data_IF_674099373247
#
_entry.id   IF_674099373247
#
_cell.length_a   1.000
_cell.length_b   1.000
_cell.length_c   1.000
_cell.angle_alpha   90.00
_cell.angle_beta   90.00
_cell.angle_gamma   90.00
#
_symmetry.space_group_name_H-M   'P 1'
#
loop_
_entity.id
_entity.type
_entity.pdbx_description
1 polymer ?
#
# COMPACT_ATOMS: atom_id res chain seq x y z
N UNK A 1 35.70 0.80 -10.20
CA UNK A 1 36.74 0.24 -11.49
C UNK A 1 36.54 0.83 -12.37
N UNK A 2 37.26 2.26 -13.20
CA UNK A 2 37.20 2.69 -14.04
C UNK A 2 36.90 2.41 -15.40
N UNK A 3 35.26 2.39 -15.75
CA UNK A 3 35.77 2.02 -17.33
C UNK A 3 36.17 3.18 -18.27
N UNK A 4 36.92 3.08 -19.20
CA UNK A 4 37.53 3.72 -20.38
C UNK A 4 36.82 4.61 -21.21
N UNK A 5 37.57 5.83 -21.28
CA UNK A 5 36.62 7.08 -22.19
C UNK A 5 36.96 6.66 -23.76
N UNK A 6 36.39 5.69 -24.53
CA UNK A 6 36.49 5.43 -25.64
C UNK A 6 36.59 6.39 -26.33
N UNK A 7 37.70 6.44 -27.44
CA UNK A 7 37.67 7.72 -28.37
C UNK A 7 36.40 7.48 -29.61
N UNK A 8 35.82 8.57 -29.24
CA UNK A 8 34.51 8.37 -30.35
C UNK A 8 35.47 9.21 -31.79
N UNK A 9 35.79 8.99 -32.59
CA UNK A 9 36.15 9.88 -34.05
C UNK A 9 34.71 10.45 -34.20
N UNK A 10 34.38 11.72 -34.54
CA UNK A 10 33.46 12.87 -34.54
C UNK A 10 33.01 12.60 -36.27
N UNK A 11 32.56 11.54 -37.00
CA UNK A 11 31.71 11.82 -37.89
C UNK A 11 30.94 12.83 -38.19
N UNK A 12 30.86 13.94 -38.75
CA UNK A 12 29.87 15.11 -38.86
C UNK A 12 28.55 14.05 -39.31
N UNK A 13 27.68 14.34 -38.12
CA UNK A 13 26.37 13.81 -38.71
C UNK A 13 25.57 14.74 -39.16
N UNK A 14 25.36 15.13 -40.85
CA UNK A 14 25.01 16.02 -41.32
C UNK A 14 23.59 16.15 -41.04
N UNK A 15 22.44 15.04 -40.57
CA UNK A 15 21.56 14.73 -39.74
C UNK A 15 21.09 13.78 -39.24
N UNK A 16 19.89 13.76 -38.40
CA UNK A 16 19.49 13.10 -36.99
C UNK A 16 18.51 13.47 -36.26
N UNK A 17 18.06 12.81 -35.05
CA UNK A 17 16.50 13.19 -34.50
C UNK A 17 17.28 13.18 -33.21
N UNK A 18 17.27 14.28 -32.81
CA UNK A 18 17.26 14.41 -31.15
C UNK A 18 15.69 14.70 -30.48
N UNK A 19 15.73 14.44 -29.00
CA UNK A 19 14.83 14.48 -28.38
C UNK A 19 15.22 16.15 -27.44
N UNK A 20 14.35 16.99 -27.39
CA UNK A 20 14.38 18.21 -26.72
C UNK A 20 13.44 17.78 -25.29
N UNK A 21 13.74 17.80 -24.77
CA UNK A 21 13.00 17.69 -23.26
C UNK A 21 12.95 19.10 -22.34
N UNK A 22 11.37 19.27 -21.98
CA UNK A 22 10.71 19.79 -21.22
C UNK A 22 10.23 19.27 -20.02
N UNK A 23 10.24 19.89 -18.97
CA UNK A 23 9.86 19.51 -17.40
C UNK A 23 8.78 20.05 -17.76
N UNK A 24 7.85 19.08 -17.11
CA UNK A 24 6.11 19.49 -16.97
C UNK A 24 5.80 19.63 -15.56
N UNK A 25 6.72 18.61 -14.94
CA UNK A 25 6.28 18.68 -13.10
C UNK A 25 7.26 18.18 -12.62
N UNK A 26 7.13 18.21 -11.27
CA UNK A 26 8.90 17.48 -10.03
C UNK A 26 7.19 17.07 -9.07
N UNK A 27 8.40 16.17 -8.25
CA UNK A 27 8.01 15.50 -6.74
C UNK A 27 8.89 14.49 -6.23
N UNK A 28 8.12 13.93 -5.13
CA UNK A 28 9.19 12.93 -4.81
C UNK A 28 8.44 10.72 -5.31
N UNK A 29 9.23 10.12 -5.36
CA UNK A 29 9.51 8.77 -5.98
C UNK A 29 10.39 7.80 -4.71
N UNK A 30 9.81 6.59 -5.36
CA UNK A 30 11.09 5.96 -4.88
C UNK A 30 12.13 5.08 -5.80
N UNK A 31 13.29 6.11 -6.07
CA UNK A 31 14.07 5.68 -6.93
C UNK A 31 14.86 4.22 -6.89
N UNK A 32 14.31 3.46 -8.31
CA UNK A 32 15.31 2.01 -8.18
C UNK A 32 16.29 1.93 -8.02
N UNK A 33 17.38 2.75 -8.52
CA UNK A 33 18.64 3.00 -9.24
C UNK A 33 19.23 3.17 -7.66
N UNK A 34 18.71 4.41 -7.12
CA UNK A 34 18.96 5.23 -5.92
C UNK A 34 18.86 3.79 -4.35
N UNK A 35 17.75 3.42 -4.77
CA UNK A 35 17.02 2.39 -3.76
C UNK A 35 16.19 2.91 -2.63
N UNK A 36 15.59 4.20 -3.13
CA UNK A 36 15.28 5.37 -1.77
C UNK A 36 14.43 6.52 -2.58
N UNK A 37 13.63 7.02 -1.55
CA UNK A 37 12.58 8.30 -2.15
C UNK A 37 13.74 9.27 -2.10
N UNK A 38 13.71 9.57 -3.75
CA UNK A 38 14.24 10.84 -4.09
C UNK A 38 13.18 12.06 -4.68
N UNK A 39 13.43 13.14 -5.32
CA UNK A 39 13.01 14.06 -6.42
C UNK A 39 13.10 13.40 -7.77
N UNK A 40 12.09 13.88 -8.20
CA UNK A 40 11.89 13.37 -9.83
C UNK A 40 12.00 14.91 -10.32
N UNK A 41 11.84 14.87 -11.83
CA UNK A 41 11.45 15.70 -12.75
C UNK A 41 10.82 14.89 -13.88
N UNK A 42 9.44 15.41 -14.09
CA UNK A 42 8.75 14.61 -15.28
C UNK A 42 8.87 15.43 -16.59
N UNK A 43 9.87 14.99 -17.21
CA UNK A 43 9.94 15.00 -18.82
C UNK A 43 8.80 14.64 -19.94
N UNK A 44 8.41 15.48 -20.98
CA UNK A 44 7.92 15.24 -21.95
C UNK A 44 9.43 15.70 -23.36
N UNK A 45 9.15 14.87 -23.71
CA UNK A 45 9.76 15.24 -25.14
C UNK A 45 9.49 15.35 -26.53
N UNK A 46 9.88 16.03 -26.89
CA UNK A 46 9.82 15.97 -28.92
C UNK A 46 11.25 16.28 -29.48
N UNK A 47 10.56 14.75 -30.35
CA UNK A 47 11.12 14.47 -31.46
C UNK A 47 12.07 15.59 -32.29
N UNK A 48 12.77 15.88 -32.74
CA UNK A 48 13.09 17.47 -33.97
C UNK A 48 13.86 16.72 -34.92
N UNK A 49 13.86 16.81 -35.98
CA UNK A 49 14.89 16.61 -36.99
C UNK A 49 15.89 17.44 -37.15
N UNK A 50 17.47 17.68 -36.64
CA UNK A 50 18.64 18.21 -36.43
C UNK A 50 19.23 18.03 -38.19
N UNK A 51 19.71 18.95 -38.49
CA UNK A 51 20.82 19.13 -39.46
C UNK A 51 21.60 19.86 -39.06
N UNK A 52 23.17 19.37 -39.23
CA UNK A 52 24.31 20.36 -38.90
C UNK A 52 23.98 20.69 -37.31
N UNK A 53 22.91 20.16 -36.22
CA UNK A 53 22.75 20.15 -34.92
C UNK A 53 21.59 21.28 -34.86
N UNK A 54 21.15 21.89 -35.81
CA UNK A 54 20.28 22.84 -35.41
C UNK A 54 18.31 21.98 -35.45
N UNK A 55 17.64 22.00 -34.97
CA UNK A 55 16.39 21.31 -34.52
C UNK A 55 15.37 22.08 -35.84
N UNK A 56 15.15 21.40 -37.12
CA UNK A 56 14.24 21.92 -37.77
C UNK A 56 12.77 21.84 -38.09
N UNK A 57 12.63 20.45 -37.72
CA UNK A 57 11.28 19.65 -37.93
C UNK A 57 10.50 19.13 -37.15
N UNK A 58 9.52 19.17 -36.21
CA UNK A 58 8.60 18.45 -35.55
C UNK A 58 8.64 16.61 -35.99
N UNK A 59 8.95 15.48 -35.68
CA UNK A 59 8.73 14.28 -35.77
C UNK A 59 8.41 13.44 -35.06
N UNK A 60 7.41 14.18 -34.55
CA UNK A 60 6.32 13.21 -33.15
C UNK A 60 6.92 13.58 -31.89
N UNK A 61 6.10 13.46 -30.81
CA UNK A 61 6.59 13.21 -29.52
C UNK A 61 7.81 11.69 -29.32
N UNK A 62 8.32 12.31 -27.68
CA UNK A 62 8.94 11.01 -27.09
C UNK A 62 7.80 10.70 -25.69
N UNK A 63 7.24 10.06 -25.65
CA UNK A 63 6.61 9.57 -24.16
C UNK A 63 6.77 10.47 -22.93
N UNK A 64 5.77 10.56 -22.47
CA UNK A 64 6.67 10.84 -20.87
C UNK A 64 7.56 9.85 -20.18
N UNK A 65 8.66 10.71 -18.90
CA UNK A 65 9.95 9.89 -18.58
C UNK A 65 9.87 10.77 -17.29
N UNK A 66 9.91 9.88 -16.14
CA UNK A 66 10.91 10.49 -14.73
C UNK A 66 11.86 10.05 -14.68
N UNK A 67 12.83 11.81 -14.50
CA UNK A 67 13.92 11.67 -13.89
C UNK A 67 14.44 12.15 -12.95
N UNK A 68 15.10 10.87 -12.10
CA UNK A 68 15.76 11.22 -10.70
C UNK A 68 16.64 12.60 -10.44
N UNK A 69 16.24 13.65 -9.63
CA UNK A 69 17.44 14.66 -9.77
C UNK A 69 18.15 14.40 -9.50
N UNK A 70 18.53 13.55 -8.38
CA UNK A 70 19.77 12.54 -8.08
C UNK A 70 20.83 11.57 -8.62
N UNK A 71 20.00 11.03 -9.29
CA UNK A 71 21.56 9.79 -10.24
C UNK A 71 21.15 10.71 -11.74
N UNK A 72 20.16 11.19 -12.06
CA UNK A 72 19.88 11.02 -13.61
C UNK A 72 18.97 10.14 -14.04
N UNK A 73 19.17 9.18 -13.30
CA UNK A 73 18.16 7.96 -14.09
C UNK A 73 17.15 8.37 -15.01
N UNK A 74 16.39 7.92 -16.12
CA UNK A 74 15.11 7.94 -16.50
C UNK A 74 14.44 6.71 -16.06
N UNK A 75 13.32 6.91 -15.74
CA UNK A 75 12.15 5.53 -15.41
C UNK A 75 11.20 5.78 -16.99
N UNK A 76 10.66 4.92 -16.64
CA UNK A 76 8.93 5.10 -17.12
C UNK A 76 7.99 5.73 -15.80
N UNK A 77 7.00 6.37 -16.71
CA UNK A 77 6.06 7.16 -15.57
C UNK A 77 5.97 5.98 -14.50
N UNK A 78 5.08 5.00 -15.14
CA UNK A 78 4.71 3.94 -14.39
C UNK A 78 5.93 3.69 -12.54
N UNK A 79 7.09 3.86 -12.77
CA UNK A 79 7.78 4.06 -11.96
C UNK A 79 6.95 5.00 -10.18
N UNK A 80 5.91 5.80 -10.94
CA UNK A 80 5.47 6.59 -9.82
C UNK A 80 3.87 5.78 -9.41
N UNK A 81 4.00 4.65 -9.79
CA UNK A 81 2.80 3.75 -8.85
C UNK A 81 3.68 3.26 -7.61
N UNK A 82 4.64 2.97 -7.85
CA UNK A 82 5.52 2.93 -6.50
C UNK A 82 5.14 3.31 -5.27
N UNK A 83 4.93 3.37 -4.30
CA UNK A 83 4.67 4.26 -3.02
C UNK A 83 6.09 4.78 -2.89
N UNK A 84 6.43 6.01 -2.22
CA UNK A 84 7.52 5.83 -1.51
C UNK A 84 7.66 5.23 -0.06
N UNK A 85 8.85 5.39 0.50
CA UNK A 85 8.72 4.56 2.39
C UNK A 85 8.07 5.43 3.13
N UNK A 86 7.36 6.83 2.88
CA UNK A 86 7.20 7.69 3.77
C UNK A 86 5.45 7.37 3.40
N UNK A 87 5.07 7.11 2.32
CA UNK A 87 3.62 6.73 2.14
C UNK A 87 3.63 5.47 2.23
N UNK A 88 4.44 4.96 1.77
CA UNK A 88 4.41 2.99 2.28
C UNK A 88 4.22 2.54 3.60
N UNK A 89 4.70 3.51 4.38
CA UNK A 89 4.65 3.58 5.95
C UNK A 89 3.13 3.69 6.48
N UNK A 90 2.61 4.99 5.65
CA UNK A 90 1.30 5.18 6.13
C UNK A 90 -0.33 4.23 5.68
N UNK A 91 0.10 3.72 4.44
CA UNK A 91 -0.28 2.47 4.06
C UNK A 91 -0.42 1.43 4.90
N UNK A 92 0.77 1.11 5.39
CA UNK A 92 0.71 -0.12 6.50
C UNK A 92 0.31 0.68 7.64
N UNK A 93 0.23 1.22 8.70
CA UNK A 93 -0.34 2.39 9.33
C UNK A 93 -1.91 2.06 9.64
N UNK A 94 -2.37 2.39 8.19
CA UNK A 94 -4.08 2.47 8.35
C UNK A 94 -4.13 1.37 8.02
N UNK A 95 -3.73 0.39 7.31
CA UNK A 95 -3.73 -1.08 7.13
C UNK A 95 -4.12 -1.61 8.44
N UNK A 96 -3.30 -1.64 9.45
CA UNK A 96 -3.14 -2.79 11.00
C UNK A 96 -4.42 -2.07 11.25
N UNK A 97 -4.61 -0.51 11.66
CA UNK A 97 -6.03 -0.04 12.43
C UNK A 97 -6.95 -0.54 11.89
N UNK A 98 -6.91 -0.29 10.21
CA UNK A 98 -8.30 -0.47 10.05
C UNK A 98 -8.94 -2.22 10.12
N UNK A 99 -7.91 -3.19 9.83
CA UNK A 99 -7.67 -4.53 10.50
C UNK A 99 -8.10 -4.61 11.68
N UNK A 100 -7.23 -4.02 12.71
CA UNK A 100 -8.13 -3.87 14.42
C UNK A 100 -9.33 -3.52 14.46
N UNK A 101 -9.82 -2.25 13.91
CA UNK A 101 -11.33 -2.01 13.74
C UNK A 101 -12.06 -2.95 13.13
N UNK A 102 -11.81 -3.73 12.40
CA UNK A 102 -12.58 -4.53 11.69
C UNK A 102 -12.88 -5.88 13.00
N UNK A 103 -11.89 -5.96 12.85
CA UNK A 103 -11.91 -7.79 13.96
C UNK A 103 -12.64 -7.49 15.44
N UNK A 104 -12.63 -6.00 15.80
CA UNK A 104 -12.97 -5.51 17.41
C UNK A 104 -14.78 -5.37 16.85
N UNK A 105 -14.54 -4.32 15.55
CA UNK A 105 -16.86 -4.42 15.44
C UNK A 105 -16.98 -6.13 15.18
N UNK A 106 -16.58 -6.63 14.94
CA UNK A 106 -16.96 -8.21 14.41
C UNK A 106 -17.25 -9.21 15.56
N UNK A 107 -15.88 -8.79 16.55
CA UNK A 107 -15.45 -10.06 17.72
C UNK A 107 -16.73 -9.22 19.39
N UNK A 108 -16.66 -7.79 19.19
CA UNK A 108 -16.95 -7.09 20.24
C UNK A 108 -15.94 -6.51 21.07
N UNK A 109 -15.73 -5.70 21.93
CA UNK A 109 -15.12 -5.07 22.90
C UNK A 109 -15.39 -5.18 24.24
N UNK A 110 -15.72 -6.31 24.25
CA UNK A 110 -16.03 -6.43 25.96
C UNK A 110 -14.84 -7.19 26.97
N UNK A 111 -13.83 -7.78 25.91
CA UNK A 111 -12.75 -8.16 26.77
C UNK A 111 -11.88 -7.61 26.12
N UNK A 112 -11.07 -7.47 27.96
CA UNK A 112 -10.41 -6.41 28.58
C UNK A 112 -8.62 -7.04 27.31
N UNK A 113 -8.93 -8.44 27.47
CA UNK A 113 -7.38 -9.22 26.77
C UNK A 113 -7.25 -9.15 25.30
N UNK A 114 -8.78 -8.50 24.72
CA UNK A 114 -8.71 -8.41 23.20
C UNK A 114 -8.53 -6.57 22.81
N UNK A 115 -8.80 -5.83 24.00
CA UNK A 115 -8.66 -4.40 23.72
C UNK A 115 -7.04 -4.09 23.78
N UNK A 116 -6.31 -4.75 24.96
CA UNK A 116 -5.20 -4.86 24.98
C UNK A 116 -4.07 -5.31 23.88
N UNK A 117 -4.50 -6.70 23.73
CA UNK A 117 -3.76 -7.31 22.61
C UNK A 117 -3.99 -6.04 20.41
N UNK A 118 -4.99 -5.80 21.18
CA UNK A 118 -5.49 -4.80 19.68
C UNK A 118 -4.61 -3.57 19.71
N UNK A 119 -4.29 -2.81 20.72
CA UNK A 119 -3.84 -1.63 21.18
C UNK A 119 -2.12 -1.66 21.51
N UNK A 120 -1.53 -3.22 21.52
CA UNK A 120 -0.40 -3.47 21.48
C UNK A 120 -0.32 -3.75 19.87
N UNK A 121 -0.76 -4.38 19.63
CA UNK A 121 -0.97 -4.57 18.12
C UNK A 121 -0.85 -3.49 16.98
N UNK A 122 -1.61 -2.19 17.46
CA UNK A 122 -1.77 -1.10 16.45
C UNK A 122 -0.43 -0.21 16.82
N UNK A 123 -0.03 0.30 17.97
CA UNK A 123 1.81 0.46 18.59
C UNK A 123 2.45 -0.11 17.97
N UNK A 124 2.85 -1.42 17.79
CA UNK A 124 4.01 -2.05 17.23
C UNK A 124 3.58 -1.79 15.99
N UNK A 125 2.71 -1.25 14.67
CA UNK A 125 2.61 -1.12 13.76
C UNK A 125 3.32 0.61 13.74
N UNK A 126 3.16 1.30 14.73
CA UNK A 126 3.78 2.99 15.03
C UNK A 126 2.68 3.92 14.88
N UNK A 127 1.41 3.36 15.83
CA UNK A 127 0.71 4.41 15.80
C UNK A 127 0.43 4.55 17.49
N UNK A 128 1.38 4.93 17.88
CA UNK A 128 2.39 5.09 19.27
C UNK A 128 1.30 5.74 20.21
N UNK A 129 0.40 6.35 19.97
CA UNK A 129 -0.86 7.03 20.51
C UNK A 129 -1.72 6.57 20.83
N UNK A 130 -2.08 5.50 20.19
CA UNK A 130 -3.55 4.45 20.26
C UNK A 130 -3.78 3.84 21.60
N UNK A 131 -4.30 4.14 22.45
CA UNK A 131 -4.83 3.72 23.93
C UNK A 131 -6.26 2.44 23.85
N UNK A 132 -6.78 1.22 24.84
CA UNK A 132 -7.46 0.70 24.55
C UNK A 132 -8.93 1.88 24.48
N UNK A 133 -9.03 2.94 25.37
CA UNK A 133 -9.65 3.71 25.39
C UNK A 133 -10.38 4.39 24.10
N UNK A 134 -9.53 4.61 23.40
CA UNK A 134 -9.61 5.21 22.25
C UNK A 134 -10.12 4.12 21.32
N UNK A 135 -9.79 2.97 21.17
CA UNK A 135 -10.53 1.83 20.38
C UNK A 135 -11.72 1.35 20.80
N UNK A 136 -11.82 1.38 22.28
CA UNK A 136 -13.06 1.00 22.51
C UNK A 136 -14.20 2.18 22.04
N UNK A 137 -13.98 3.73 22.34
CA UNK A 137 -14.65 4.53 22.18
C UNK A 137 -14.97 4.52 20.35
N UNK A 138 -14.07 4.39 19.56
CA UNK A 138 -14.24 3.71 18.46
C UNK A 138 -15.29 3.50 17.83
N UNK A 139 -15.09 1.98 18.06
CA UNK A 139 -15.81 0.77 17.91
C UNK A 139 -16.99 1.10 18.70
N UNK A 140 -17.49 1.45 19.83
CA UNK A 140 -18.92 1.52 20.26
C UNK A 140 -19.30 2.66 19.20
N UNK A 141 -18.87 4.12 19.09
CA UNK A 141 -19.06 4.54 17.78
C UNK A 141 -19.77 4.35 16.92
N UNK A 142 -19.19 2.86 16.03
CA UNK A 142 -19.45 2.36 14.99
C UNK A 142 -20.28 1.73 14.89
N UNK A 143 -20.53 0.95 16.06
CA UNK A 143 -21.54 -0.17 16.52
C UNK A 143 -23.28 0.84 16.70
N UNK A 144 -23.01 1.67 17.64
CA UNK A 144 -23.86 2.90 17.12
C UNK A 144 -24.50 3.84 16.07
N UNK A 145 -23.74 3.77 15.12
CA UNK A 145 -23.97 4.77 14.01
C UNK A 145 -24.64 3.49 13.06
N UNK A 146 -24.87 2.68 13.24
CA UNK A 146 -25.17 1.42 12.57
C UNK A 146 -25.93 0.91 12.87
N UNK A 147 -27.29 1.24 14.12
CA UNK A 147 -28.31 0.79 15.25
C UNK A 147 -27.94 -0.56 15.38
N UNK A 148 -27.29 -0.30 16.84
CA UNK A 148 -27.24 -1.79 17.85
C UNK A 148 -28.80 -1.63 18.36
N UNK A 149 -29.78 -2.44 17.63
CA UNK A 149 -31.01 -3.39 18.06
C UNK A 149 -30.61 -4.50 18.56
N UNK A 150 -30.95 -5.10 19.85
CA UNK A 150 -30.89 -6.21 20.27
C UNK A 150 -31.73 -7.06 19.32
N UNK A 151 -31.47 -8.04 18.64
CA UNK A 151 -31.82 -9.41 18.05
C UNK A 151 -31.26 -9.84 16.72
N UNK A 152 -30.89 -10.47 16.23
CA UNK A 152 -30.83 -11.28 15.13
C UNK A 152 -30.99 -10.07 13.78
N UNK A 153 -30.70 -8.83 13.88
CA UNK A 153 -30.40 -7.64 13.25
C UNK A 153 -29.77 -7.40 11.65
N UNK A 154 -30.81 -7.42 10.59
CA UNK A 154 -29.86 -6.87 9.22
C UNK A 154 -29.05 -5.50 9.03
N UNK A 155 -29.06 -5.14 10.40
CA UNK A 155 -27.88 -3.81 10.94
C UNK A 155 -26.59 -3.91 11.12
N UNK A 156 -26.49 -5.36 11.72
CA UNK A 156 -25.04 -5.59 12.10
C UNK A 156 -24.63 -6.25 10.57
N UNK A 157 -25.46 -7.07 9.94
CA UNK A 157 -25.07 -7.06 8.24
C UNK A 157 -24.91 -5.42 7.83
N UNK A 158 -25.32 -4.55 8.03
CA UNK A 158 -24.95 -3.85 7.29
C UNK A 158 -23.66 -2.88 7.98
N UNK A 159 -23.46 -3.11 8.90
CA UNK A 159 -22.11 -2.89 10.01
C UNK A 159 -21.05 -3.89 9.66
N UNK A 160 -20.99 -4.97 9.08
CA UNK A 160 -19.87 -5.59 8.38
C UNK A 160 -20.13 -5.48 7.14
N UNK A 161 -20.76 -5.14 6.23
CA UNK A 161 -20.60 -4.60 4.91
C UNK A 161 -20.49 -3.41 4.62
N UNK A 162 -20.56 -2.09 5.55
CA UNK A 162 -19.32 -1.25 5.36
C UNK A 162 -17.97 -0.79 5.26
N UNK A 163 -17.47 -1.96 6.54
CA UNK A 163 -15.98 -2.55 6.90
C UNK A 163 -15.45 -2.94 6.04
N UNK A 164 -16.27 -4.02 5.44
CA UNK A 164 -16.19 -5.00 4.57
C UNK A 164 -15.34 -3.88 3.02
N UNK A 165 -16.19 -3.05 3.09
CA UNK A 165 -15.77 -1.79 1.66
C UNK A 165 -14.54 -1.29 1.97
N UNK A 166 -14.65 -0.47 3.40
CA UNK A 166 -13.39 0.02 3.74
C UNK A 166 -12.28 -0.86 3.63
N UNK A 167 -12.37 -1.66 4.98
CA UNK A 167 -10.80 -2.40 4.33
C UNK A 167 -10.79 -3.00 2.61
N UNK A 168 -11.67 -3.18 2.02
CA UNK A 168 -11.32 -3.74 0.54
C UNK A 168 -10.32 -2.37 -0.01
N UNK A 169 -11.35 -0.51 0.64
CA UNK A 169 -10.63 0.12 0.20
C UNK A 169 -9.05 0.57 0.60
N UNK A 170 -8.49 0.16 1.94
CA UNK A 170 -7.53 0.70 2.52
C UNK A 170 -6.17 -0.83 1.75
N UNK A 171 -6.94 -2.49 1.86
CA UNK A 171 -5.80 -3.56 1.83
C UNK A 171 -5.53 -3.81 0.05
N UNK A 172 -6.44 -2.93 -0.81
CA UNK A 172 -6.32 -3.60 -2.26
C UNK A 172 -5.00 -2.67 -3.23
N UNK A 173 -5.05 -1.26 -2.51
CA UNK A 173 -4.32 -0.84 -2.75
C UNK A 173 -2.37 -0.95 -2.77
N UNK A 174 -2.78 -1.75 -1.37
CA UNK A 174 -1.46 -1.99 -0.27
C UNK A 174 -1.02 -3.26 -1.23
N UNK A 175 -1.55 -4.42 -1.53
CA UNK A 175 -1.58 -5.93 -1.01
C UNK A 175 -0.23 -5.83 -3.02
N UNK A 176 -0.32 -5.11 -3.90
CA UNK A 176 0.53 -5.36 -5.18
C UNK A 176 1.97 -4.43 -4.52
N UNK A 177 2.13 -4.11 -3.35
CA UNK A 177 3.29 -3.47 -2.21
C UNK A 177 4.04 -4.30 -1.81
N UNK A 178 3.18 -5.72 -0.99
CA UNK A 178 3.91 -6.33 -0.42
C UNK A 178 3.89 -7.89 -1.01
N UNK A 179 5.14 -7.98 -0.32
CA UNK A 179 5.74 -9.54 -0.55
C UNK A 179 4.20 -10.78 0.17
N UNK A 180 4.28 -11.68 -0.25
CA UNK A 180 3.65 -12.74 0.25
C UNK A 180 3.77 -13.00 1.67
N UNK A 181 4.93 -13.07 2.58
CA UNK A 181 5.31 -12.73 3.85
C UNK A 181 4.28 -11.81 4.37
N UNK A 182 4.39 -10.95 3.87
CA UNK A 182 4.01 -9.26 4.56
C UNK A 182 2.33 -9.51 4.72
N UNK A 183 1.87 -10.22 3.66
CA UNK A 183 0.70 -10.13 3.31
C UNK A 183 -0.03 -11.12 4.41
N UNK A 184 0.29 -12.41 4.78
CA UNK A 184 0.19 -12.99 5.62
C UNK A 184 0.53 -12.76 7.23
N UNK A 185 1.87 -11.83 7.07
CA UNK A 185 1.32 -11.31 8.54
C UNK A 185 0.40 -10.35 9.29
N UNK A 186 0.50 -9.49 8.03
CA UNK A 186 -1.23 -8.69 8.16
C UNK A 186 -2.21 -9.20 8.30
N UNK A 187 -2.74 -10.29 8.11
CA UNK A 187 -3.49 -11.31 8.20
C UNK A 187 -3.64 -11.80 9.56
N UNK A 188 -2.50 -12.46 9.78
CA UNK A 188 -1.73 -13.09 11.29
C UNK A 188 -1.83 -11.74 12.50
N UNK A 189 -1.69 -10.66 12.08
CA UNK A 189 -2.01 -9.44 13.41
C UNK A 189 -3.33 -9.64 13.93
N UNK A 190 -4.36 -9.63 13.00
CA UNK A 190 -6.16 -9.78 12.98
C UNK A 190 -6.13 -10.72 13.50
N UNK A 191 -5.61 -11.91 13.01
CA UNK A 191 -5.84 -13.27 13.89
C UNK A 191 -5.47 -13.22 15.61
N UNK A 192 -4.31 -12.75 15.91
CA UNK A 192 -3.89 -12.84 16.85
C UNK A 192 -4.76 -11.66 17.70
N UNK A 193 -5.68 -11.11 17.32
CA UNK A 193 -6.49 -9.93 17.79
C UNK A 193 -7.47 -10.84 18.15
N UNK A 194 -8.34 -11.62 17.51
CA UNK A 194 -9.53 -12.39 17.47
C UNK A 194 -9.08 -13.56 18.34
N UNK A 195 -7.90 -13.69 18.71
CA UNK A 195 -7.85 -14.99 19.45
C UNK A 195 -7.19 -14.64 21.20
N UNK A 196 -7.50 -14.03 21.38
CA UNK A 196 -7.05 -12.81 22.50
C UNK A 196 -8.11 -13.16 23.52
N UNK A 197 -9.46 -13.32 23.15
CA UNK A 197 -10.69 -13.73 24.30
C UNK A 197 -10.76 -14.78 23.57
N UNK A 198 -10.82 -15.96 22.84
CA UNK A 198 -10.80 -17.26 22.90
C UNK A 198 -10.52 -17.83 21.49
N UNK A 199 -11.60 -18.90 21.29
CA UNK A 199 -11.77 -19.16 19.99
C UNK A 199 -12.21 -18.24 18.88
N UNK A 200 -12.01 -18.64 17.75
CA UNK A 200 -12.60 -17.46 16.63
C UNK A 200 -14.59 -17.56 16.34
N UNK A 201 -14.88 -16.33 16.20
CA UNK A 201 -16.40 -16.25 16.59
C UNK A 201 -16.58 -16.50 14.84
N UNK A 202 -17.74 -16.41 14.46
CA UNK A 202 -18.19 -16.84 12.96
C UNK A 202 -18.08 -15.67 12.20
N UNK A 203 -18.73 -14.43 12.61
CA UNK A 203 -18.14 -12.94 12.34
C UNK A 203 -16.30 -13.03 12.07
N UNK A 204 -16.29 -13.04 12.94
CA UNK A 204 -14.05 -12.50 13.08
C UNK A 204 -14.04 -13.08 11.79
N UNK A 205 -14.37 -14.67 11.58
CA UNK A 205 -13.65 -15.58 10.50
C UNK A 205 -14.47 -15.02 9.46
N UNK A 206 -15.31 -14.86 9.13
CA UNK A 206 -15.70 -13.63 7.87
C UNK A 206 -15.30 -12.35 7.58
N UNK A 207 -14.59 -11.88 8.76
CA UNK A 207 -13.93 -10.40 8.70
C UNK A 207 -12.55 -10.89 8.26
N UNK A 208 -11.77 -12.12 8.44
CA UNK A 208 -10.50 -12.94 8.27
C UNK A 208 -10.44 -12.65 7.25
N UNK A 209 -11.66 -13.64 6.66
CA UNK A 209 -11.78 -14.05 5.42
C UNK A 209 -11.85 -12.62 4.06
N UNK A 210 -12.26 -11.58 4.33
CA UNK A 210 -12.54 -10.64 3.70
C UNK A 210 -11.50 -10.09 3.72
N UNK A 211 -10.17 -9.85 4.46
CA UNK A 211 -8.68 -9.52 5.05
C UNK A 211 -8.14 -10.35 3.70
N UNK A 212 -8.25 -11.31 4.23
CA UNK A 212 -7.50 -12.66 3.35
C UNK A 212 -7.99 -12.21 1.78
N UNK A 213 -8.95 -11.61 1.22
CA UNK A 213 -9.25 -11.93 -0.10
C UNK A 213 -8.80 -10.37 -0.35
N UNK A 214 -8.88 -9.64 0.40
CA UNK A 214 -8.20 -7.94 0.06
C UNK A 214 -6.68 -7.89 -0.58
N UNK A 215 -5.87 -8.44 0.68
CA UNK A 215 -4.91 -9.05 0.56
C UNK A 215 -4.26 -9.82 -0.51
N UNK A 216 -5.40 -10.14 -1.66
CA UNK A 216 -5.48 -11.24 -2.50
C UNK A 216 -4.49 -12.28 -2.09
N UNK A 217 -4.67 -12.78 -0.76
CA UNK A 217 -4.37 -14.54 -0.72
C UNK A 217 -5.32 -15.17 -1.33
N UNK A 218 -4.74 -16.79 -1.52
CA UNK A 218 -5.87 -17.59 -2.45
C UNK A 218 -6.52 -18.30 -0.83
N UNK A 219 -8.02 -18.27 -0.70
CA UNK A 219 -9.17 -18.49 0.42
C UNK A 219 -8.79 -20.30 0.77
N UNK A 220 -7.60 -20.72 0.25
CA UNK A 220 -7.75 -22.12 1.30
C UNK A 220 -6.44 -22.39 1.60
N UNK A 221 -5.25 -20.98 1.37
CA UNK A 221 -4.77 -20.25 2.30
C UNK A 221 -4.32 -19.84 3.36
N UNK A 222 -5.49 -18.90 2.98
CA UNK A 222 -6.05 -17.97 4.39
C UNK A 222 -6.71 -19.11 5.46
N UNK A 223 -7.29 -19.88 5.22
CA UNK A 223 -7.95 -21.12 6.24
C UNK A 223 -6.68 -21.90 6.48
N UNK A 224 -5.94 -21.88 5.91
CA UNK A 224 -4.44 -22.81 6.87
C UNK A 224 -3.75 -21.99 8.00
N UNK A 225 -3.58 -20.99 7.30
CA UNK A 225 -2.96 -19.49 8.11
C UNK A 225 -3.90 -19.11 9.51
N UNK A 226 -5.44 -19.25 9.40
CA UNK A 226 -6.56 -19.42 10.54
C UNK A 226 -6.40 -20.49 11.44
N UNK A 227 -6.20 -21.77 10.62
CA UNK A 227 -5.99 -23.04 11.36
C UNK A 227 -4.47 -23.03 12.40
N UNK A 228 -3.26 -22.49 11.48
CA UNK A 228 -2.31 -22.51 12.36
C UNK A 228 -1.85 -21.29 13.30
N UNK A 229 -2.49 -20.10 13.07
CA UNK A 229 -2.45 -19.43 14.24
C UNK A 229 -3.17 -19.82 15.56
N UNK A 230 -4.02 -20.96 15.30
CA UNK A 230 -4.24 -21.67 16.96
C UNK A 230 -3.59 -22.38 17.88
N UNK A 231 -2.83 -23.19 16.94
CA UNK A 231 -1.87 -24.17 17.72
C UNK A 231 -0.41 -23.31 18.14
N UNK A 232 -0.38 -23.08 19.04
CA UNK A 232 0.82 -22.37 20.05
C UNK A 232 2.45 -23.61 19.67
N UNK A 233 3.33 -22.56 18.46
CA UNK A 233 4.32 -23.05 18.26
C UNK A 233 5.24 -23.06 19.38
#
# INVERSE_FOLDING_TARGET
MRTAKGQHTLRLRIYGIRTVWDTVGDGEFFCPCCGGDRNYRRLTGRRRLTVLGLPLLARGSAGPVVECAACGTRCAPDALDRPTTTRFSAMLREAVHTVTLAVLAAGGTTSRTVLETAAATVRDAGLDDCSQEQLFTIVEVLAADTGAGDGADPAADACGAALAIELHEVLKPLAPHLAVPGREALLLRGARIALADGPYSQAEREVLTTVGGALQLCPADTAKLLEAARTPS
#
